data_IF_868931494186
#
_entry.id   IF_868931494186
#
_cell.length_a   1.000
_cell.length_b   1.000
_cell.length_c   1.000
_cell.angle_alpha   90.00
_cell.angle_beta   90.00
_cell.angle_gamma   90.00
#
_symmetry.space_group_name_H-M   'P 1'
#
loop_
_entity.id
_entity.type
_entity.pdbx_description
1 polymer ?
#
# COMPACT_ATOMS: atom_id res chain seq x y z
N UNK A 1 1.87 0.50 -33.64
CA UNK A 1 0.74 1.55 -32.69
C UNK A 1 0.74 0.60 -31.54
N UNK A 2 0.92 1.12 -30.39
CA UNK A 2 0.75 0.28 -29.04
C UNK A 2 -0.88 0.70 -28.60
N UNK A 3 -1.20 -0.70 -29.25
CA UNK A 3 -2.90 -0.49 -29.17
C UNK A 3 -3.18 -0.55 -27.54
N UNK A 4 -4.20 0.49 -27.16
CA UNK A 4 -4.63 0.83 -25.61
C UNK A 4 -3.80 0.16 -24.69
N UNK A 5 -3.12 0.54 -23.81
CA UNK A 5 -2.13 0.32 -22.95
C UNK A 5 -2.71 2.12 -22.28
N UNK A 6 -3.69 1.77 -21.36
CA UNK A 6 -3.85 2.44 -20.72
C UNK A 6 -3.93 2.51 -19.10
N UNK A 7 -2.60 2.64 -18.45
CA UNK A 7 -2.38 2.90 -17.36
C UNK A 7 -3.52 3.56 -16.48
N UNK A 8 -4.19 2.77 -15.31
CA UNK A 8 -4.79 3.11 -14.23
C UNK A 8 -4.07 2.72 -12.91
N UNK A 9 -3.70 4.56 -12.40
CA UNK A 9 -3.16 4.42 -11.09
C UNK A 9 -4.37 4.57 -10.24
N UNK A 10 -4.03 3.77 -9.06
CA UNK A 10 -4.80 4.05 -7.63
C UNK A 10 -4.20 4.07 -6.71
N UNK A 11 -4.83 5.00 -5.88
CA UNK A 11 -4.17 5.46 -4.30
C UNK A 11 -4.82 4.50 -3.55
N UNK A 12 -3.98 3.38 -2.93
CA UNK A 12 -4.53 2.66 -1.48
C UNK A 12 -4.32 3.52 -0.46
N UNK A 13 -3.03 3.31 0.33
CA UNK A 13 -3.48 3.99 2.00
C UNK A 13 -1.55 4.46 1.45
N UNK A 14 -2.03 5.60 2.23
CA UNK A 14 -1.00 6.82 2.21
C UNK A 14 -0.88 7.82 3.60
N UNK A 15 0.16 7.92 4.08
CA UNK A 15 0.14 7.80 5.59
C UNK A 15 1.95 7.91 5.87
N UNK A 16 2.36 8.32 7.40
CA UNK A 16 2.96 8.13 8.40
C UNK A 16 3.49 7.70 9.22
N UNK A 17 4.29 6.61 9.69
CA UNK A 17 4.28 6.10 10.82
C UNK A 17 5.67 6.04 11.53
N UNK A 18 6.00 5.93 12.47
CA UNK A 18 7.10 5.95 13.26
C UNK A 18 7.37 4.30 13.53
N UNK A 19 8.52 3.85 12.77
CA UNK A 19 8.73 2.85 12.86
C UNK A 19 10.01 2.13 14.38
N UNK A 20 9.66 0.56 14.37
CA UNK A 20 9.95 0.15 15.97
C UNK A 20 10.09 -0.93 15.61
N UNK A 21 10.26 -1.76 16.58
CA UNK A 21 10.84 -3.71 17.13
C UNK A 21 9.58 -4.19 15.78
N UNK A 22 8.58 -3.95 15.60
CA UNK A 22 7.61 -4.54 14.59
C UNK A 22 7.97 -4.21 12.68
N UNK A 23 8.70 -3.39 12.19
CA UNK A 23 9.38 -3.39 11.19
C UNK A 23 10.96 -4.37 11.32
N UNK A 24 11.43 -4.66 12.09
CA UNK A 24 12.77 -5.26 12.11
C UNK A 24 12.18 -6.89 11.80
N UNK A 25 13.13 -7.78 10.85
CA UNK A 25 12.48 -8.57 10.18
C UNK A 25 10.91 -8.59 9.44
N UNK A 26 10.75 -7.87 9.25
CA UNK A 26 9.24 -7.46 8.43
C UNK A 26 9.24 -7.80 6.86
N UNK A 27 9.16 -8.80 6.57
CA UNK A 27 8.59 -8.98 5.20
C UNK A 27 7.42 -8.17 4.63
N UNK A 28 8.17 -7.68 3.29
CA UNK A 28 6.87 -6.84 2.30
C UNK A 28 6.32 -7.49 1.58
N UNK A 29 5.87 -8.55 1.58
CA UNK A 29 4.88 -9.46 0.59
C UNK A 29 3.22 -8.01 -0.04
N UNK A 30 3.51 -8.01 -1.29
CA UNK A 30 2.15 -7.48 -1.67
C UNK A 30 2.27 -7.11 -3.18
N UNK A 31 0.99 -7.12 -3.69
CA UNK A 31 0.95 -7.01 -5.32
C UNK A 31 0.68 -5.50 -5.91
N UNK A 32 0.88 -4.68 -4.77
CA UNK A 32 1.05 -3.30 -5.23
C UNK A 32 2.47 -1.98 -4.92
N UNK A 33 2.58 -1.58 -5.53
CA UNK A 33 3.95 -0.32 -5.23
C UNK A 33 3.78 -0.24 -3.94
N UNK A 34 4.80 0.38 -3.48
CA UNK A 34 5.40 1.23 -2.49
C UNK A 34 6.47 1.91 -2.91
N UNK A 35 5.89 3.25 -2.11
CA UNK A 35 6.60 4.52 -1.95
C UNK A 35 7.36 4.55 -0.79
N UNK A 36 8.16 4.56 -0.11
CA UNK A 36 8.48 5.12 1.00
C UNK A 36 10.07 6.15 0.95
N UNK A 37 9.76 7.22 2.09
CA UNK A 37 10.10 8.33 2.32
C UNK A 37 10.36 8.77 3.72
N UNK A 38 12.15 8.29 4.33
CA UNK A 38 12.21 8.64 5.41
C UNK A 38 12.70 9.46 5.64
N UNK A 39 12.47 10.54 6.94
CA UNK A 39 12.40 11.29 7.82
C UNK A 39 13.62 11.28 8.41
N UNK A 40 14.21 10.63 8.92
CA UNK A 40 15.08 10.28 9.38
C UNK A 40 16.16 9.20 8.85
N UNK A 41 17.44 8.29 9.45
CA UNK A 41 18.30 7.78 9.09
C UNK A 41 17.38 6.39 10.26
N UNK A 42 17.98 4.88 9.78
CA UNK A 42 17.70 4.34 10.79
C UNK A 42 17.13 3.41 10.28
N UNK A 43 16.33 3.18 9.19
CA UNK A 43 15.76 2.02 8.64
C UNK A 43 16.63 1.48 7.33
N UNK A 44 16.32 0.05 7.31
CA UNK A 44 16.60 -0.51 6.03
C UNK A 44 16.34 -1.45 5.58
N UNK A 45 16.11 -2.12 3.82
CA UNK A 45 15.89 -2.91 3.43
C UNK A 45 16.85 -4.06 2.83
N UNK A 46 16.41 -5.42 2.85
CA UNK A 46 17.10 -6.39 2.77
C UNK A 46 16.20 -7.32 1.27
N UNK A 47 17.24 -7.86 0.34
CA UNK A 47 16.48 -8.65 -0.48
C UNK A 47 16.84 -10.36 -0.39
N UNK A 48 16.49 -10.78 -1.41
CA UNK A 48 17.25 -12.46 -1.46
C UNK A 48 18.70 -12.36 -1.39
N UNK A 49 19.61 -11.37 -2.03
CA UNK A 49 21.01 -11.51 -1.93
C UNK A 49 21.55 -10.79 -0.26
N UNK A 50 20.86 -10.57 0.55
CA UNK A 50 20.97 -10.66 2.22
C UNK A 50 21.41 -9.63 2.00
N UNK A 51 21.83 -8.30 1.15
CA UNK A 51 22.46 -7.17 1.63
C UNK A 51 21.55 -6.40 2.06
N UNK A 52 21.91 -5.74 3.07
CA UNK A 52 21.25 -4.69 3.68
C UNK A 52 22.10 -3.52 3.10
N UNK A 53 20.32 -2.48 2.42
CA UNK A 53 20.64 -1.40 1.63
C UNK A 53 19.44 -0.18 2.80
N UNK A 54 20.79 0.92 3.84
CA UNK A 54 19.80 1.78 4.24
C UNK A 54 19.19 2.81 3.37
N UNK A 55 17.83 3.31 4.21
CA UNK A 55 17.02 4.22 3.33
C UNK A 55 17.28 5.88 4.01
N UNK A 56 17.98 6.21 3.20
CA UNK A 56 18.49 7.64 3.39
C UNK A 56 17.03 8.64 3.62
N UNK A 57 17.34 9.68 4.04
CA UNK A 57 16.34 10.87 4.12
C UNK A 57 16.53 11.75 2.52
N UNK A 58 17.35 11.55 1.79
CA UNK A 58 17.75 12.17 0.74
C UNK A 58 17.06 11.68 -0.32
N UNK A 59 16.74 10.59 -0.25
CA UNK A 59 16.19 9.51 -1.54
C UNK A 59 14.61 9.20 -1.10
N UNK A 60 13.85 8.57 -2.02
CA UNK A 60 12.61 8.32 -2.39
C UNK A 60 13.00 6.84 -2.70
N UNK A 61 12.40 6.00 -2.29
CA UNK A 61 12.16 4.26 -2.40
C UNK A 61 10.92 3.75 -2.87
N UNK A 62 11.29 3.52 -4.06
CA UNK A 62 9.98 2.60 -5.01
C UNK A 62 10.28 1.42 -5.15
N UNK A 63 9.16 -0.16 -4.03
CA UNK A 63 9.37 -1.00 -4.28
C UNK A 63 7.95 -1.64 -5.50
N UNK A 64 8.81 -2.21 -6.02
CA UNK A 64 8.34 -3.10 -6.83
C UNK A 64 6.74 -4.28 -6.23
N UNK A 65 5.88 -4.27 -6.72
CA UNK A 65 4.74 -5.27 -6.44
C UNK A 65 5.60 -6.74 -6.78
N UNK A 66 5.15 -7.41 -5.70
CA UNK A 66 5.57 -8.75 -5.56
C UNK A 66 7.11 -9.00 -5.09
N UNK A 67 7.29 -8.20 -4.68
CA UNK A 67 9.37 -8.24 -4.25
C UNK A 67 9.60 -8.73 -3.20
N UNK A 68 10.27 -9.48 -2.74
CA UNK A 68 10.64 -10.33 -1.29
C UNK A 68 11.74 -9.54 -0.69
N UNK A 69 11.19 -8.16 -0.35
CA UNK A 69 12.26 -7.30 0.67
C UNK A 69 11.68 -7.64 1.96
N UNK A 70 12.85 -7.44 2.79
CA UNK A 70 12.56 -7.44 4.52
C UNK A 70 12.81 -6.31 4.74
N UNK A 71 12.03 -5.61 6.27
CA UNK A 71 12.42 -4.46 6.80
C UNK A 71 13.73 -4.55 7.95
N UNK A 72 14.13 -3.97 7.72
CA UNK A 72 15.35 -3.84 9.15
C UNK A 72 15.16 -2.29 9.64
N UNK A 73 15.38 -2.17 10.81
CA UNK A 73 14.88 -0.86 11.82
C UNK A 73 15.34 -0.75 12.95
N UNK A 74 16.78 -0.32 12.66
CA UNK A 74 17.76 0.39 14.08
C UNK A 74 17.02 1.77 14.74
N UNK A 75 16.60 1.74 16.18
CA UNK A 75 15.45 3.12 16.71
C UNK A 75 14.06 2.90 16.34
N UNK A 76 13.83 3.99 15.84
CA UNK A 76 12.28 4.60 15.90
C UNK A 76 12.17 6.11 14.88
N UNK A 77 13.08 5.35 13.42
CA UNK A 77 12.48 6.64 12.75
C UNK A 77 11.12 6.59 11.85
N UNK A 78 10.72 8.01 11.66
CA UNK A 78 9.47 8.62 10.86
C UNK A 78 9.67 7.69 9.57
N UNK A 79 8.77 7.35 9.17
CA UNK A 79 9.15 6.77 7.32
C UNK A 79 7.50 7.31 7.17
N UNK A 80 7.36 8.00 5.90
CA UNK A 80 6.17 8.37 4.73
C UNK A 80 5.98 7.63 3.55
N UNK A 81 4.66 6.46 3.94
CA UNK A 81 4.51 5.59 2.96
C UNK A 81 3.38 6.36 1.63
N UNK A 82 3.44 5.69 0.66
CA UNK A 82 2.76 5.74 -0.04
C UNK A 82 2.38 4.20 -1.04
N UNK A 83 1.08 3.45 -0.75
CA UNK A 83 0.54 2.52 -1.69
C UNK A 83 -0.62 2.29 -2.36
N UNK A 84 0.17 2.40 -3.76
CA UNK A 84 -0.59 2.55 -5.36
C UNK A 84 -0.72 1.31 -5.73
N UNK A 85 -1.80 0.85 -6.87
CA UNK A 85 -2.06 -0.08 -8.19
C UNK A 85 -1.92 0.33 -9.14
N UNK A 86 -0.78 -0.42 -9.98
CA UNK A 86 -1.25 0.16 -11.19
C UNK A 86 -1.70 -0.67 -12.78
N UNK A 87 -2.21 -0.25 -13.05
CA UNK A 87 -3.07 -1.80 -14.23
C UNK A 87 -2.44 -1.04 -15.52
N UNK A 88 -2.30 -2.29 -16.08
CA UNK A 88 -1.31 -1.87 -17.29
C UNK A 88 -0.11 -2.33 -17.19
N UNK A 89 0.61 -2.13 -16.25
CA UNK A 89 2.12 -2.16 -16.19
C UNK A 89 2.37 -2.56 -15.01
N UNK A 90 3.72 -3.57 -14.90
CA UNK A 90 4.01 -4.26 -13.81
C UNK A 90 5.29 -3.67 -13.52
N UNK A 91 5.92 -4.14 -12.68
CA UNK A 91 7.39 -3.88 -11.82
C UNK A 91 7.78 -5.07 -11.74
N UNK A 92 9.40 -5.16 -12.55
CA UNK A 92 9.76 -6.27 -12.70
C UNK A 92 10.59 -6.88 -10.92
N UNK A 93 10.29 -7.92 -10.57
CA UNK A 93 10.78 -8.28 -9.34
C UNK A 93 12.19 -9.03 -9.30
N UNK A 94 12.35 -8.87 -10.03
CA UNK A 94 14.25 -8.95 -10.09
C UNK A 94 15.19 -7.95 -9.82
N UNK A 95 14.56 -6.48 -10.11
CA UNK A 95 14.67 -5.39 -9.80
C UNK A 95 13.87 -4.27 -8.96
N UNK A 96 13.63 -5.14 -7.38
CA UNK A 96 12.60 -4.99 -6.96
C UNK A 96 12.56 -3.59 -5.70
N UNK A 97 13.42 -2.56 -5.71
CA UNK A 97 14.05 -1.45 -5.65
C UNK A 97 14.50 -0.49 -6.14
N UNK A 98 13.85 0.91 -6.28
CA UNK A 98 14.56 1.87 -7.13
C UNK A 98 14.84 2.90 -6.17
N UNK A 99 16.09 3.55 -5.80
CA UNK A 99 16.32 4.44 -5.24
C UNK A 99 16.22 6.02 -6.03
N UNK A 100 15.56 7.08 -5.56
CA UNK A 100 15.26 7.85 -6.43
C UNK A 100 15.93 9.36 -5.88
N UNK A 101 16.85 9.78 -5.90
CA UNK A 101 17.16 11.06 -5.43
C UNK A 101 16.88 12.15 -5.29
N UNK A 102 16.32 12.89 -4.34
CA UNK A 102 15.42 14.15 -3.78
C UNK A 102 15.95 15.60 -4.77
N UNK A 103 15.75 15.74 -5.40
CA UNK A 103 15.72 16.85 -6.28
C UNK A 103 15.08 17.61 -7.19
N UNK A 104 15.69 19.09 -7.22
CA UNK A 104 14.29 19.83 -8.38
C UNK A 104 12.32 19.35 -7.86
N UNK A 105 11.83 18.99 -9.03
CA UNK A 105 10.25 18.94 -8.65
C UNK A 105 10.03 17.55 -7.61
N UNK A 106 11.24 16.56 -7.46
CA UNK A 106 10.57 15.63 -6.85
C UNK A 106 10.33 16.46 -5.42
N UNK A 107 11.35 17.70 -4.77
CA UNK A 107 11.16 17.93 -3.50
C UNK A 107 9.95 18.92 -3.33
N UNK A 108 9.74 19.44 -4.19
CA UNK A 108 8.19 20.25 -4.32
C UNK A 108 7.10 19.23 -4.00
N UNK A 109 7.16 18.46 -4.66
CA UNK A 109 5.85 17.46 -4.35
C UNK A 109 6.07 16.27 -3.57
N UNK A 110 7.08 15.39 -2.93
CA UNK A 110 7.23 15.32 -1.81
C UNK A 110 6.37 15.95 -0.57
N UNK A 111 7.11 17.42 -0.71
CA UNK A 111 6.64 18.82 0.49
C UNK A 111 5.43 19.01 0.33
N UNK A 112 4.84 19.26 -0.65
CA UNK A 112 2.82 19.29 -1.15
C UNK A 112 2.52 17.82 -0.77
N UNK A 113 2.77 16.46 -0.68
CA UNK A 113 2.26 15.02 -0.15
C UNK A 113 2.79 15.20 1.17
N UNK A 114 3.81 15.51 1.78
CA UNK A 114 4.00 15.54 3.30
C UNK A 114 3.13 16.49 3.80
N UNK A 115 2.86 17.65 3.72
CA UNK A 115 2.24 18.68 4.35
C UNK A 115 0.87 17.62 4.18
N UNK A 116 0.07 17.38 2.95
CA UNK A 116 -1.11 16.75 3.18
C UNK A 116 -1.26 15.56 4.31
N UNK A 117 -0.09 14.68 4.81
CA UNK A 117 -0.05 13.69 5.79
C UNK A 117 -0.30 14.37 7.60
N UNK A 118 1.13 15.20 7.39
CA UNK A 118 1.11 16.34 8.35
C UNK A 118 0.01 16.65 8.70
N UNK A 119 -1.23 17.18 8.14
CA UNK A 119 -2.20 18.38 8.32
C UNK A 119 -3.42 17.27 8.48
N UNK A 120 -3.34 16.39 8.05
CA UNK A 120 -4.15 15.21 7.65
C UNK A 120 -5.80 15.24 6.99
N UNK A 121 -5.18 15.65 5.65
CA UNK A 121 -5.79 16.00 4.63
C UNK A 121 -5.53 15.22 3.25
N UNK A 122 -4.50 14.35 3.86
CA UNK A 122 -4.50 12.87 2.89
C UNK A 122 -5.61 12.55 2.45
N UNK A 123 -6.70 12.03 2.56
CA UNK A 123 -7.78 11.66 1.81
C UNK A 123 -9.12 12.51 1.25
N UNK A 124 -8.43 13.92 0.96
CA UNK A 124 -9.00 14.61 0.42
C UNK A 124 -8.91 14.61 -0.63
N UNK A 125 -9.28 14.91 -2.00
CA UNK A 125 -9.34 15.09 -3.35
C UNK A 125 -7.56 15.41 -4.21
N UNK A 126 -7.85 16.61 -3.03
CA UNK A 126 -5.90 17.23 -3.36
C UNK A 126 -5.39 16.25 -2.73
N UNK A 127 -5.45 16.19 -1.85
CA UNK A 127 -4.21 14.68 -1.02
C UNK A 127 -4.11 13.65 -1.79
N UNK A 128 -4.86 13.06 -2.24
CA UNK A 128 -4.89 12.28 -3.26
C UNK A 128 -4.43 12.40 -4.80
N UNK A 129 -4.76 13.50 -5.32
CA UNK A 129 -4.23 14.63 -6.27
C UNK A 129 -2.25 14.42 -6.01
N UNK A 130 -2.32 14.84 -5.17
CA UNK A 130 -0.61 14.95 -4.89
C UNK A 130 -0.12 13.75 -4.27
N UNK A 131 -0.63 13.12 -3.95
CA UNK A 131 -0.15 11.59 -4.10
C UNK A 131 0.14 10.54 -5.28
N UNK A 132 -0.80 11.34 -6.35
CA UNK A 132 -0.89 10.73 -7.49
C UNK A 132 -0.20 10.63 -8.41
N UNK A 133 0.30 13.00 -8.00
CA UNK A 133 1.38 13.46 -8.78
C UNK A 133 2.51 12.64 -8.25
N UNK A 134 3.27 12.12 -7.16
CA UNK A 134 4.46 11.87 -6.29
C UNK A 134 4.68 10.41 -6.91
N UNK A 135 3.78 9.06 -7.18
CA UNK A 135 3.68 8.03 -7.62
C UNK A 135 3.59 8.13 -9.14
N UNK A 136 3.84 9.21 -9.94
CA UNK A 136 3.67 9.05 -11.38
C UNK A 136 5.05 9.63 -11.50
N UNK A 137 5.52 10.82 -10.80
CA UNK A 137 7.19 11.13 -11.14
C UNK A 137 7.94 9.62 -10.66
N UNK A 138 7.67 9.32 -9.31
CA UNK A 138 8.38 8.35 -9.22
C UNK A 138 8.81 7.21 -10.11
N UNK A 139 7.42 6.46 -10.86
CA UNK A 139 6.73 5.85 -11.63
C UNK A 139 7.73 6.03 -12.74
N UNK A 140 8.08 7.43 -12.97
CA UNK A 140 8.83 7.97 -14.62
C UNK A 140 10.14 8.08 -14.74
N UNK A 141 10.55 7.23 -13.63
CA UNK A 141 12.20 7.56 -12.70
C UNK A 141 12.46 6.06 -13.33
N UNK A 142 11.71 4.68 -13.25
CA UNK A 142 12.28 3.66 -13.65
C UNK A 142 12.40 3.69 -14.99
N UNK A 143 13.93 2.96 -14.73
CA UNK A 143 14.00 2.08 -16.47
C UNK A 143 12.54 1.27 -17.15
N UNK A 144 13.04 0.97 -18.37
CA UNK A 144 12.12 0.30 -18.81
C UNK A 144 12.01 -1.17 -18.93
N UNK A 145 13.36 -1.64 -18.65
CA UNK A 145 13.50 -3.29 -17.47
C UNK A 145 12.68 -3.26 -16.58
N UNK A 146 12.71 -1.80 -15.40
CA UNK A 146 11.86 -2.19 -14.24
C UNK A 146 10.29 -1.99 -14.63
N UNK A 147 10.15 -1.29 -15.82
CA UNK A 147 8.49 -0.79 -15.39
C UNK A 147 8.40 -1.74 -16.88
N UNK A 148 7.77 -2.54 -16.85
CA UNK A 148 6.90 -3.45 -18.23
C UNK A 148 5.55 -3.57 -18.63
N UNK A 149 5.30 -3.23 -19.90
CA UNK A 149 3.82 -3.18 -20.23
C UNK A 149 3.30 -4.35 -20.34
N UNK A 150 2.04 -4.68 -19.67
CA UNK A 150 1.50 -5.75 -19.33
C UNK A 150 -0.24 -5.62 -19.31
N UNK A 151 -0.74 -6.02 -20.65
CA UNK A 151 -2.01 -6.20 -20.92
C UNK A 151 -2.60 -6.52 -19.26
N UNK A 152 -4.02 -5.55 -19.35
CA UNK A 152 -4.51 -5.87 -18.15
C UNK A 152 -5.42 -7.57 -18.47
N UNK A 153 -5.54 -8.64 -17.80
CA UNK A 153 -6.56 -9.40 -17.75
C UNK A 153 -8.13 -9.11 -17.07
N UNK A 154 -8.80 -8.80 -17.95
CA UNK A 154 -9.99 -8.09 -18.13
C UNK A 154 -10.74 -9.11 -16.77
N UNK A 155 -10.48 -10.34 -16.68
CA UNK A 155 -11.28 -11.49 -16.00
C UNK A 155 -10.49 -10.99 -14.51
N UNK A 156 -9.44 -11.29 -14.30
CA UNK A 156 -8.72 -11.26 -12.88
C UNK A 156 -9.14 -9.20 -12.70
N UNK A 157 -9.39 -8.31 -13.26
CA UNK A 157 -9.54 -6.97 -12.93
C UNK A 157 -11.02 -6.93 -12.44
N UNK A 158 -12.01 -7.65 -13.41
CA UNK A 158 -13.44 -7.52 -12.70
C UNK A 158 -13.83 -8.28 -11.58
N UNK A 159 -12.48 -9.41 -11.11
CA UNK A 159 -12.82 -10.20 -9.69
C UNK A 159 -12.40 -9.26 -8.68
N UNK A 160 -11.02 -8.56 -9.16
CA UNK A 160 -10.21 -7.53 -8.11
C UNK A 160 -11.39 -6.50 -7.62
N UNK A 161 -12.51 -6.02 -8.81
CA UNK A 161 -13.23 -4.70 -8.51
C UNK A 161 -14.53 -5.02 -7.73
N UNK A 162 -14.83 -6.53 -7.72
CA UNK A 162 -16.01 -6.97 -7.35
C UNK A 162 -15.37 -7.32 -5.47
N UNK A 163 -14.39 -7.65 -5.59
CA UNK A 163 -13.47 -8.06 -4.01
C UNK A 163 -13.45 -6.65 -3.67
N UNK A 164 -12.91 -5.36 -4.14
CA UNK A 164 -13.06 -3.86 -3.95
C UNK A 164 -14.32 -3.76 -3.44
N UNK A 165 -15.07 -3.60 -4.45
CA UNK A 165 -16.78 -2.87 -4.06
C UNK A 165 -17.16 -3.62 -2.50
N UNK A 166 -17.09 -4.98 -2.53
CA UNK A 166 -17.74 -5.69 -1.38
C UNK A 166 -16.26 -6.97 -0.46
N UNK A 167 -15.89 -5.87 0.47
CA UNK A 167 -14.43 -6.64 1.12
C UNK A 167 -15.05 -7.39 2.14
N UNK A 168 -16.23 -7.03 2.81
CA UNK A 168 -16.68 -7.53 3.98
C UNK A 168 -17.46 -8.87 3.33
N UNK A 169 -17.73 -9.29 2.07
CA UNK A 169 -18.17 -10.47 1.65
C UNK A 169 -16.87 -11.54 1.88
N UNK A 170 -17.77 -12.69 2.48
CA UNK A 170 -16.97 -13.99 2.21
C UNK A 170 -16.86 -14.90 0.82
N UNK A 171 -15.85 -14.62 0.08
CA UNK A 171 -16.02 -14.91 -0.96
C UNK A 171 -15.13 -16.34 -1.31
N UNK A 172 -16.07 -17.05 -1.70
CA UNK A 172 -15.13 -18.87 -1.80
C UNK A 172 -14.51 -18.78 -3.49
N UNK A 173 -13.78 -19.82 -3.04
CA UNK A 173 -12.75 -19.59 -4.65
C UNK A 173 -13.52 -20.03 -5.71
N UNK A 174 -14.58 -20.65 -5.46
CA UNK A 174 -15.42 -21.01 -6.48
C UNK A 174 -15.89 -20.05 -6.95
N UNK A 175 -16.93 -19.27 -6.44
CA UNK A 175 -17.19 -18.00 -6.87
C UNK A 175 -16.54 -17.05 -7.82
N UNK A 176 -15.64 -16.51 -6.78
CA UNK A 176 -14.09 -16.06 -7.78
C UNK A 176 -13.53 -16.75 -8.82
N UNK A 177 -13.74 -17.41 -8.85
CA UNK A 177 -13.31 -18.62 -10.70
C UNK A 177 -14.40 -17.83 -11.38
N UNK A 178 -16.06 -18.29 -11.04
CA UNK A 178 -16.86 -18.64 -12.10
C UNK A 178 -16.79 -17.03 -12.57
N UNK A 179 -16.91 -16.01 -11.46
CA UNK A 179 -16.60 -14.56 -11.72
C UNK A 179 -15.96 -14.31 -12.55
N UNK A 180 -14.86 -15.28 -12.66
CA UNK A 180 -13.81 -14.57 -13.86
C UNK A 180 -14.30 -15.60 -15.44
N UNK A 181 -14.78 -16.91 -15.41
CA UNK A 181 -14.53 -17.47 -16.34
C UNK A 181 -13.84 -18.83 -16.22
N UNK A 182 -13.39 -18.96 -15.28
CA UNK A 182 -12.78 -19.90 -14.99
C UNK A 182 -12.78 -21.21 -13.99
N UNK A 183 -11.37 -22.48 -14.46
CA UNK A 183 -11.71 -23.37 -13.52
C UNK A 183 -10.94 -22.92 -12.00
N UNK A 184 -11.15 -23.05 -10.81
CA UNK A 184 -10.85 -23.02 -9.74
C UNK A 184 -9.28 -23.09 -9.41
N UNK A 185 -8.98 -24.45 -9.89
CA UNK A 185 -7.49 -24.42 -9.98
C UNK A 185 -6.45 -23.42 -11.22
N UNK A 186 -7.13 -22.98 -12.10
CA UNK A 186 -6.79 -22.31 -13.42
C UNK A 186 -6.51 -20.80 -12.47
N UNK A 187 -7.93 -20.51 -12.08
CA UNK A 187 -8.22 -19.13 -11.21
C UNK A 187 -6.73 -19.21 -10.13
N UNK A 188 -6.69 -19.38 -9.40
CA UNK A 188 -6.00 -19.77 -8.29
C UNK A 188 -4.57 -19.22 -8.55
N UNK A 189 -3.97 -20.22 -9.41
CA UNK A 189 -2.67 -20.03 -10.29
C UNK A 189 -2.58 -18.74 -10.89
N UNK A 190 -3.57 -18.56 -11.98
CA UNK A 190 -3.55 -17.09 -12.91
C UNK A 190 -4.01 -15.73 -12.06
N UNK A 191 -4.96 -15.48 -11.32
CA UNK A 191 -5.03 -14.58 -10.17
C UNK A 191 -3.55 -14.40 -9.65
N UNK A 192 -2.77 -15.14 -8.88
CA UNK A 192 -1.37 -14.69 -8.33
C UNK A 192 -0.67 -14.56 -9.21
N UNK A 193 -0.43 -15.13 -10.31
CA UNK A 193 0.23 -14.40 -11.77
C UNK A 193 0.16 -12.92 -11.92
N UNK A 194 -1.39 -12.84 -11.99
CA UNK A 194 -1.78 -11.59 -12.19
C UNK A 194 -1.46 -10.35 -10.87
N UNK A 195 -1.59 -10.73 -10.13
CA UNK A 195 -1.81 -9.96 -9.05
C UNK A 195 -0.62 -10.07 -7.89
N UNK A 196 -0.13 -11.36 -7.83
CA UNK A 196 0.90 -11.04 -6.53
C UNK A 196 1.19 -12.06 -6.27
N UNK A 197 -0.22 -12.40 -5.51
CA UNK A 197 -0.99 -13.02 -4.19
C UNK A 197 -2.11 -13.14 -4.61
N UNK A 198 -2.10 -14.49 -3.60
CA UNK A 198 -3.34 -15.76 -3.56
C UNK A 198 -4.76 -14.41 -3.12
N UNK A 199 -5.94 -14.94 -3.94
CA UNK A 199 -6.99 -13.88 -3.46
C UNK A 199 -7.22 -14.05 -2.22
N UNK A 200 -7.01 -14.75 -1.40
CA UNK A 200 -7.48 -14.84 0.41
C UNK A 200 -6.33 -13.64 1.11
N UNK A 201 -5.58 -13.59 0.50
CA UNK A 201 -4.14 -12.39 0.57
C UNK A 201 -4.28 -11.11 0.39
N UNK A 202 -5.38 -11.23 -0.64
CA UNK A 202 -5.50 -9.56 -1.51
C UNK A 202 -6.83 -9.11 -0.78
N UNK A 203 -8.19 -10.50 -0.48
CA UNK A 203 -9.31 -9.81 0.22
C UNK A 203 -8.95 -9.09 1.66
N UNK A 204 -7.74 -9.92 2.31
CA UNK A 204 -7.42 -9.48 3.85
C UNK A 204 -6.89 -8.57 3.86
N UNK A 205 -6.18 -8.19 2.80
CA UNK A 205 -5.53 -6.70 2.71
C UNK A 205 -6.68 -5.57 2.47
N UNK A 206 -7.66 -5.94 1.38
CA UNK A 206 -8.77 -5.00 1.31
C UNK A 206 -9.50 -4.65 2.43
N UNK A 207 -9.85 -5.67 3.43
CA UNK A 207 -10.28 -5.36 4.44
C UNK A 207 -9.52 -4.89 5.88
N UNK A 208 -8.50 -4.54 5.88
CA UNK A 208 -7.53 -3.58 6.69
C UNK A 208 -7.18 -2.44 5.95
N UNK A 209 -7.13 -2.06 4.71
CA UNK A 209 -6.65 -1.05 4.54
C UNK A 209 -8.67 -0.10 4.34
N UNK A 210 -9.64 -1.00 4.83
CA UNK A 210 -10.84 -0.22 4.69
C UNK A 210 -10.88 -0.12 6.28
N UNK A 211 -10.46 -0.68 6.85
CA UNK A 211 -10.40 -0.99 8.67
C UNK A 211 -9.92 0.65 9.07
N UNK A 212 -8.16 1.18 8.22
CA UNK A 212 -7.92 2.18 8.40
C UNK A 212 -8.30 2.98 8.41
N UNK A 213 -8.94 3.18 7.18
CA UNK A 213 -10.06 4.48 6.80
C UNK A 213 -10.78 4.72 7.87
N UNK A 214 -11.56 3.45 8.26
CA UNK A 214 -13.06 3.83 9.37
C UNK A 214 -12.22 4.29 10.50
N UNK A 215 -10.94 3.60 10.79
CA UNK A 215 -10.44 4.28 12.26
C UNK A 215 -9.89 5.56 12.32
N UNK A 216 -9.61 5.92 11.25
CA UNK A 216 -9.13 7.91 10.69
C UNK A 216 -10.00 8.37 10.72
N UNK A 217 -11.27 7.96 10.44
CA UNK A 217 -12.93 8.87 10.10
C UNK A 217 -13.57 9.27 11.80
N UNK A 218 -12.69 7.98 12.77
CA UNK A 218 -13.12 7.52 14.33
C UNK A 218 -14.49 7.67 15.03
N UNK A 219 -15.39 7.56 13.47
CA UNK A 219 -16.98 7.76 13.69
C UNK A 219 -17.30 6.14 14.63
N UNK A 220 -16.51 5.15 14.01
CA UNK A 220 -17.11 3.44 14.20
C UNK A 220 -16.22 3.01 15.68
N UNK A 221 -16.58 2.14 16.31
CA UNK A 221 -16.40 1.38 17.31
C UNK A 221 -15.65 0.38 16.44
N UNK A 222 -14.19 -0.22 17.34
CA UNK A 222 -13.73 -1.09 16.74
C UNK A 222 -14.22 -2.56 16.43
N UNK A 223 -15.30 -2.84 16.98
CA UNK A 223 -16.36 -4.20 17.04
C UNK A 223 -17.01 -3.72 15.88
N UNK A 224 -17.89 -2.65 15.52
CA UNK A 224 -18.57 -2.32 14.45
C UNK A 224 -17.95 -2.08 13.35
N UNK A 225 -16.24 -1.41 13.03
CA UNK A 225 -15.56 -2.14 11.90
C UNK A 225 -15.07 -3.49 11.72
N UNK A 226 -15.05 -3.96 12.66
CA UNK A 226 -14.71 -5.59 12.39
C UNK A 226 -16.26 -6.22 11.74
N UNK A 227 -17.19 -6.25 11.54
CA UNK A 227 -18.38 -6.33 11.63
C UNK A 227 -18.33 -5.74 9.76
N UNK A 228 -17.85 -4.46 9.50
CA UNK A 228 -18.30 -3.75 8.34
C UNK A 228 -17.00 -4.34 7.74
N UNK A 229 -16.20 -4.80 8.17
CA UNK A 229 -14.94 -5.32 7.28
C UNK A 229 -15.25 -6.91 7.01
N UNK A 230 -16.01 -7.40 7.45
CA UNK A 230 -16.56 -9.17 8.03
C UNK A 230 -15.31 -9.90 8.75
N UNK A 231 -14.73 -9.24 9.56
CA UNK A 231 -13.78 -9.70 10.85
C UNK A 231 -14.49 -10.16 11.86
N UNK A 232 -14.71 -11.47 12.59
CA UNK A 232 -15.41 -12.12 13.51
C UNK A 232 -14.69 -12.05 15.30
N UNK A 233 -13.40 -11.93 14.63
CA UNK A 233 -12.67 -12.12 15.45
C UNK A 233 -11.97 -10.60 16.03
N UNK A 234 -12.24 -9.76 17.42
CA UNK A 234 -11.68 -8.49 17.11
C UNK A 234 -10.10 -8.82 17.74
N UNK A 235 -9.71 -9.85 18.59
CA UNK A 235 -8.70 -9.99 19.26
C UNK A 235 -7.88 -10.44 17.87
N UNK A 236 -7.96 -11.26 17.26
CA UNK A 236 -7.36 -12.09 15.82
C UNK A 236 -7.26 -10.23 14.60
N UNK A 237 -8.27 -9.79 14.72
CA UNK A 237 -7.85 -8.26 14.18
C UNK A 237 -7.10 -7.01 14.75
N UNK A 238 -7.16 -6.94 16.19
CA UNK A 238 -6.04 -6.03 16.58
C UNK A 238 -4.72 -6.22 16.16
N UNK A 239 -4.36 -7.83 16.47
CA UNK A 239 -2.88 -8.60 16.30
C UNK A 239 -2.63 -8.50 14.58
N UNK A 240 -3.68 -8.78 14.13
CA UNK A 240 -3.42 -8.73 12.36
C UNK A 240 -2.99 -7.36 12.27
N UNK A 241 -4.10 -6.11 12.26
CA UNK A 241 -3.84 -5.03 12.62
C UNK A 241 -2.57 -4.44 12.45
N UNK A 242 -2.12 -4.51 13.17
CA UNK A 242 -0.73 -3.93 14.54
C UNK A 242 0.38 -4.61 13.86
N UNK A 243 0.30 -5.87 13.09
CA UNK A 243 1.41 -6.34 12.23
C UNK A 243 1.13 -6.00 10.64
N UNK A 244 -0.09 -5.53 10.04
CA UNK A 244 0.19 -4.52 9.05
C UNK A 244 0.48 -2.95 8.72
N UNK A 245 -0.16 -2.56 10.23
CA UNK A 245 0.42 -0.84 10.65
C UNK A 245 1.44 -0.44 11.47
N UNK A 246 1.48 -1.25 12.17
CA UNK A 246 2.55 -1.51 13.01
C UNK A 246 2.10 -1.00 14.84
N UNK A 247 0.84 -0.61 14.84
CA UNK A 247 0.22 0.32 15.91
C UNK A 247 -1.16 -0.39 16.21
N UNK A 248 -1.66 -0.88 17.33
CA UNK A 248 -2.98 -0.98 17.36
C UNK A 248 -4.09 -0.54 17.65
N UNK A 249 -5.12 -1.39 16.32
CA UNK A 249 -6.30 -0.17 16.14
C UNK A 249 -6.53 0.95 16.61
N UNK A 250 -6.70 1.11 18.36
CA UNK A 250 -7.25 2.40 18.75
C UNK A 250 -5.83 3.01 19.03
N UNK A 251 -4.53 2.74 19.08
CA UNK A 251 -3.41 4.14 19.15
C UNK A 251 -3.45 4.59 17.52
N UNK A 252 -3.57 3.97 16.17
CA UNK A 252 -3.89 3.90 14.91
C UNK A 252 -4.92 5.08 14.66
N UNK A 253 -5.70 5.04 15.52
CA UNK A 253 -6.99 5.69 15.85
C UNK A 253 -6.91 7.43 16.78
N UNK A 254 -6.23 6.99 17.70
CA UNK A 254 -6.07 8.18 18.70
C UNK A 254 -4.45 9.57 17.56
N UNK A 255 -3.84 8.59 16.92
CA UNK A 255 -2.30 9.48 16.68
C UNK A 255 -3.37 9.77 15.44
N UNK A 256 -4.53 9.38 14.10
CA UNK A 256 -4.91 10.12 13.27
C UNK A 256 -5.72 11.12 13.43
N UNK A 257 -6.80 11.33 15.11
CA UNK A 257 -7.57 11.77 15.46
C UNK A 257 -6.60 13.17 16.17
N UNK A 258 -5.57 13.03 16.52
CA UNK A 258 -4.43 14.15 17.05
C UNK A 258 -4.29 14.81 15.82
N UNK A 259 -4.11 14.46 14.67
CA UNK A 259 -3.86 15.35 13.72
C UNK A 259 -4.33 16.30 13.54
N UNK A 260 -6.38 15.64 13.30
CA UNK A 260 -7.36 16.03 12.56
C UNK A 260 -7.74 17.00 13.56
N UNK A 261 -7.47 17.28 14.97
CA UNK A 261 -8.03 18.02 15.52
C UNK A 261 -7.10 18.92 15.87
N UNK A 262 -6.47 19.23 15.60
CA UNK A 262 -5.04 20.22 15.25
C UNK A 262 -5.69 21.46 14.61
N UNK A 263 -6.35 21.27 13.32
CA UNK A 263 -7.22 22.21 12.36
C UNK A 263 -8.35 22.53 12.36
N UNK A 264 -8.65 22.05 13.66
CA UNK A 264 -9.84 22.55 14.20
C UNK A 264 -9.97 23.88 15.29
N UNK A 265 -8.73 24.28 15.19
CA UNK A 265 -8.54 25.08 16.59
C UNK A 265 -7.66 26.38 15.73
N UNK A 266 -7.60 26.28 14.58
CA UNK A 266 -6.64 27.34 13.98
C UNK A 266 -7.58 28.15 12.76
N UNK A 267 -8.69 27.96 12.55
CA UNK A 267 -9.82 28.48 12.00
C UNK A 267 -10.74 29.57 12.96
#
# INVERSE_FOLDING_TARGET
>A
MADGLEPILRIGLHDRVRLGSFWDHLELPGSYWRLYWMQESGAALSGRDGKLRQLSPDCIYLLSPNCNLMGHCAGTPVQYYLHFELAGMAGNPEIPLHEIPISGCCKELLAEWKKCIDDGSQDSAQGILRAMALAVFALGRLSEEALQARPPDRRIEKVCALMRSTPARDWSIAELAREAGLTSNYFLRHFQAVTGVPPGRYLRRLRYDSAARMLADGTMSIDQICQEIGVKDRFHFSREFKRYFGEPPAQYRKHRRAVSGRNLQER
#
